data_IF_220296282891
#
_entry.id   IF_220296282891
#
_cell.length_a   1.000
_cell.length_b   1.000
_cell.length_c   1.000
_cell.angle_alpha   90.00
_cell.angle_beta   90.00
_cell.angle_gamma   90.00
#
_symmetry.space_group_name_H-M   'P 1'
#
loop_
_entity.id
_entity.type
_entity.pdbx_description
1 polymer ?
#
# COMPACT_ATOMS: atom_id res chain seq x y z
N UNK A 1 -28.37 67.67 3.62
CA UNK A 1 -29.70 67.17 2.37
C UNK A 1 -29.01 66.25 1.80
N UNK A 2 -29.47 64.71 2.45
CA UNK A 2 -29.33 63.34 2.43
C UNK A 2 -27.95 62.27 3.04
N UNK A 3 -28.85 61.27 3.88
CA UNK A 3 -28.26 60.45 4.68
C UNK A 3 -28.05 59.07 3.74
N UNK A 4 -27.13 58.04 4.45
CA UNK A 4 -25.77 57.56 4.32
C UNK A 4 -26.55 55.85 4.00
N UNK A 5 -25.48 55.16 3.69
CA UNK A 5 -24.95 53.58 3.28
C UNK A 5 -23.84 52.82 3.85
N UNK A 6 -23.92 52.31 4.99
CA UNK A 6 -22.83 51.06 5.42
C UNK A 6 -21.78 50.24 4.42
N UNK A 7 -20.58 49.85 5.12
CA UNK A 7 -20.08 48.81 5.80
C UNK A 7 -19.18 48.33 3.86
N UNK A 8 -17.80 47.57 4.30
CA UNK A 8 -17.14 46.29 3.42
C UNK A 8 -15.94 46.75 3.42
N UNK A 9 -15.02 46.36 4.65
CA UNK A 9 -13.53 45.89 4.12
C UNK A 9 -12.67 44.54 4.88
N UNK A 10 -13.68 43.37 5.20
CA UNK A 10 -12.66 42.20 6.21
C UNK A 10 -12.17 41.63 5.06
N UNK A 11 -11.20 41.77 4.76
CA UNK A 11 -10.42 40.15 3.72
C UNK A 11 -8.61 40.91 4.65
N UNK A 12 -8.77 39.61 5.80
CA UNK A 12 -7.59 39.38 6.67
C UNK A 12 -6.71 38.26 5.26
N UNK A 13 -6.14 38.41 4.58
CA UNK A 13 -5.37 37.74 4.16
C UNK A 13 -4.56 36.18 4.99
N UNK A 14 -5.49 35.44 5.29
CA UNK A 14 -4.70 33.98 5.88
C UNK A 14 -4.38 33.33 4.89
N UNK A 15 -3.22 32.85 4.59
CA UNK A 15 -2.85 32.11 3.39
C UNK A 15 -2.60 30.57 3.82
N UNK A 16 -3.30 30.02 4.84
CA UNK A 16 -3.81 28.76 5.19
C UNK A 16 -4.17 28.06 4.02
N UNK A 17 -4.17 27.55 3.16
CA UNK A 17 -4.60 26.66 2.46
C UNK A 17 -5.54 25.31 3.09
N UNK A 18 -6.38 25.13 2.76
CA UNK A 18 -7.70 24.01 3.75
C UNK A 18 -6.52 22.88 3.73
N UNK A 19 -6.32 22.75 4.66
CA UNK A 19 -5.57 20.50 4.85
C UNK A 19 -6.58 19.94 4.07
N UNK A 20 -6.06 19.21 3.01
CA UNK A 20 -6.85 18.63 2.18
C UNK A 20 -6.97 17.32 3.23
N UNK A 21 -7.80 17.09 3.83
CA UNK A 21 -8.29 15.68 4.85
C UNK A 21 -8.61 14.40 3.42
N UNK A 22 -7.90 13.69 4.09
CA UNK A 22 -7.42 12.56 2.82
C UNK A 22 -8.91 12.23 2.65
N UNK A 23 -9.79 12.12 1.57
CA UNK A 23 -10.56 11.87 0.75
C UNK A 23 -11.39 10.43 1.32
N UNK A 24 -12.45 9.94 1.52
CA UNK A 24 -13.10 8.41 1.90
C UNK A 24 -12.59 7.40 0.95
N UNK A 25 -12.81 8.23 -0.12
CA UNK A 25 -12.07 6.83 -1.03
C UNK A 25 -10.41 7.00 -1.55
N UNK A 26 -9.64 7.60 -0.83
CA UNK A 26 -8.05 7.41 -0.81
C UNK A 26 -8.12 6.81 0.53
N UNK A 27 -9.09 6.73 1.41
CA UNK A 27 -8.46 5.63 2.52
C UNK A 27 -8.97 4.23 2.18
N UNK A 28 -10.10 4.33 1.39
CA UNK A 28 -10.39 2.52 1.16
C UNK A 28 -9.99 2.10 -0.18
N UNK A 29 -9.29 3.29 -1.17
CA UNK A 29 -8.43 2.74 -2.23
C UNK A 29 -7.35 2.15 -1.62
N UNK A 30 -6.37 3.11 0.00
CA UNK A 30 -5.15 2.64 0.17
C UNK A 30 -5.50 0.68 1.01
N UNK A 31 -6.66 0.59 2.06
CA UNK A 31 -7.17 -0.42 2.61
C UNK A 31 -6.60 -1.29 1.23
N UNK A 32 -7.68 -1.33 -0.14
CA UNK A 32 -7.74 -2.19 -1.42
C UNK A 32 -6.70 -2.65 -1.89
N UNK A 33 -5.59 -1.39 -1.85
CA UNK A 33 -4.34 -1.80 -2.35
C UNK A 33 -3.65 -2.46 -1.46
N UNK A 34 -3.76 -2.51 -0.09
CA UNK A 34 -2.89 -3.53 0.91
C UNK A 34 -3.79 -4.77 0.87
N UNK A 35 -4.90 -4.83 0.55
CA UNK A 35 -5.33 -6.24 0.51
C UNK A 35 -4.74 -6.80 -0.49
N UNK A 36 -4.76 -6.19 -1.32
CA UNK A 36 -4.26 -7.27 -2.31
C UNK A 36 -3.10 -7.03 -3.28
N UNK A 37 -1.82 -6.48 -2.09
CA UNK A 37 -0.54 -7.03 -1.72
C UNK A 37 -0.32 -7.80 -1.26
N UNK A 38 -1.18 -8.35 -0.21
CA UNK A 38 -0.78 -9.20 1.11
C UNK A 38 -1.92 -10.26 0.08
N UNK A 39 -2.40 -10.65 -0.70
CA UNK A 39 -3.06 -11.48 -1.77
C UNK A 39 -2.14 -12.10 -2.27
N UNK A 40 -1.44 -10.94 -2.96
CA UNK A 40 -0.37 -11.53 -4.19
C UNK A 40 0.93 -11.96 -3.15
N UNK A 41 1.46 -11.64 -1.91
CA UNK A 41 2.34 -12.00 -1.25
C UNK A 41 1.83 -13.50 -0.96
N UNK A 42 0.57 -13.58 -0.58
CA UNK A 42 0.20 -15.38 -0.37
C UNK A 42 0.19 -16.35 -1.62
N UNK A 43 -0.15 -15.70 -2.31
CA UNK A 43 0.24 -16.30 -3.84
C UNK A 43 1.98 -16.89 -4.36
N UNK A 44 2.78 -16.07 -3.74
CA UNK A 44 3.92 -15.94 -3.72
C UNK A 44 4.98 -16.83 -2.57
N UNK A 45 4.01 -17.04 -1.36
CA UNK A 45 4.90 -17.93 -0.66
C UNK A 45 3.77 -19.76 -0.84
N UNK A 46 2.92 -19.44 -1.39
CA UNK A 46 2.39 -20.62 -1.88
C UNK A 46 3.11 -21.21 -2.56
N UNK A 47 3.41 -20.21 -3.52
CA UNK A 47 4.34 -20.90 -4.30
C UNK A 47 5.78 -21.46 -4.39
N UNK A 48 6.39 -20.97 -3.01
CA UNK A 48 7.37 -21.33 -2.48
C UNK A 48 7.60 -22.45 -1.87
N UNK A 49 6.53 -22.76 -0.99
CA UNK A 49 6.20 -23.59 -0.14
C UNK A 49 6.05 -25.44 -1.10
N UNK A 50 5.08 -25.10 -2.08
CA UNK A 50 4.94 -25.81 -3.36
C UNK A 50 6.05 -26.62 -4.01
N UNK A 51 7.31 -25.69 -4.24
CA UNK A 51 8.91 -25.89 -5.15
C UNK A 51 9.48 -26.30 -3.69
N UNK A 52 9.28 -26.19 -2.79
CA UNK A 52 10.38 -25.91 -1.55
C UNK A 52 11.38 -27.88 -1.62
N UNK A 53 10.65 -28.67 -2.51
CA UNK A 53 11.61 -30.14 -2.86
C UNK A 53 12.09 -29.74 -4.30
N UNK A 54 11.50 -28.92 -4.77
CA UNK A 54 12.60 -28.61 -6.00
C UNK A 54 13.84 -28.50 -6.11
N UNK A 55 14.57 -28.91 -6.69
CA UNK A 55 16.13 -28.76 -6.97
C UNK A 55 16.12 -27.60 -7.36
N UNK A 56 17.30 -26.93 -7.35
CA UNK A 56 17.58 -25.38 -7.82
C UNK A 56 16.82 -24.03 -7.56
N UNK A 57 15.32 -24.58 -6.57
CA UNK A 57 14.29 -23.11 -7.12
C UNK A 57 14.96 -21.80 -5.97
N UNK A 58 14.27 -21.28 -6.43
CA UNK A 58 15.16 -19.81 -5.77
C UNK A 58 13.81 -19.16 -5.18
N UNK A 59 13.62 -18.97 -4.00
CA UNK A 59 12.30 -18.29 -3.29
C UNK A 59 12.70 -16.89 -3.71
N UNK A 60 10.97 -16.15 -3.91
CA UNK A 60 10.87 -14.96 -4.04
C UNK A 60 9.74 -13.98 -3.15
N UNK A 61 10.05 -13.53 -2.78
CA UNK A 61 9.36 -12.42 -2.04
C UNK A 61 9.05 -11.07 -2.24
N UNK A 62 7.77 -10.25 -1.66
CA UNK A 62 7.38 -9.23 -2.15
C UNK A 62 7.69 -7.88 -0.88
N UNK A 63 8.17 -6.95 -1.48
CA UNK A 63 8.67 -6.02 -0.38
C UNK A 63 6.94 -5.06 0.01
N UNK A 64 6.45 -5.79 0.60
CA UNK A 64 5.53 -5.22 1.40
C UNK A 64 5.63 -3.76 1.35
N UNK A 65 6.32 -3.36 2.53
CA UNK A 65 6.23 -2.01 3.04
C UNK A 65 6.82 -1.02 2.19
N UNK A 66 7.80 -1.51 0.90
CA UNK A 66 7.91 -0.41 -0.17
C UNK A 66 6.98 -0.48 -1.03
N UNK A 67 6.17 -1.29 -1.31
CA UNK A 67 5.04 -1.30 -2.32
C UNK A 67 3.87 -0.57 -1.97
N UNK A 68 3.33 -0.89 -0.51
CA UNK A 68 2.75 0.36 0.28
C UNK A 68 2.54 1.52 0.56
N UNK A 69 4.38 1.84 0.87
CA UNK A 69 4.75 3.34 0.54
C UNK A 69 4.72 4.33 -0.63
N UNK A 70 4.58 3.25 -1.89
CA UNK A 70 4.06 3.89 -3.05
C UNK A 70 2.40 3.82 -3.11
N UNK A 71 2.13 3.17 -2.58
CA UNK A 71 0.49 3.32 -2.61
C UNK A 71 0.22 4.95 -1.75
N UNK A 72 0.83 5.14 -0.80
CA UNK A 72 0.53 5.98 0.23
C UNK A 72 0.83 7.41 -0.65
N UNK A 73 1.62 7.34 -1.54
CA UNK A 73 2.17 8.51 -1.92
C UNK A 73 3.84 9.03 -1.40
N UNK A 74 4.37 8.16 -0.78
CA UNK A 74 5.65 8.17 -0.18
C UNK A 74 6.14 7.87 -0.44
N UNK A 75 6.66 7.60 -2.31
CA UNK A 75 6.88 6.79 -3.08
C UNK A 75 7.87 7.86 -4.25
N UNK A 76 8.54 7.55 -4.83
CA UNK A 76 9.43 8.57 -6.20
C UNK A 76 8.75 9.43 -6.29
N UNK A 77 8.95 11.30 -6.10
CA UNK A 77 8.10 12.43 -6.35
C UNK A 77 7.81 12.10 -7.61
N UNK A 78 6.41 12.01 -8.18
CA UNK A 78 5.75 12.45 -8.82
C UNK A 78 6.22 14.05 -9.65
N UNK A 79 7.34 13.90 -10.87
CA UNK A 79 7.44 15.10 -11.13
C UNK A 79 5.88 15.90 -12.09
N UNK A 80 5.47 16.97 -11.67
CA UNK A 80 4.61 17.83 -12.27
C UNK A 80 5.16 18.41 -13.58
N UNK A 81 5.87 18.81 -13.44
CA UNK A 81 6.67 19.64 -14.73
C UNK A 81 7.89 19.01 -15.22
N UNK A 82 7.63 19.29 -16.39
CA UNK A 82 8.82 19.02 -17.72
C UNK A 82 10.56 19.32 -17.70
N UNK A 83 10.05 20.52 -16.47
CA UNK A 83 11.91 20.83 -16.18
C UNK A 83 12.13 20.18 -14.97
N UNK A 84 11.63 19.35 -13.87
CA UNK A 84 11.97 18.75 -12.57
C UNK A 84 12.90 17.75 -13.37
N UNK A 85 14.12 17.75 -12.81
CA UNK A 85 15.18 16.34 -12.76
C UNK A 85 14.57 15.35 -12.43
N UNK A 86 14.46 14.20 -13.45
CA UNK A 86 13.58 12.79 -13.59
C UNK A 86 14.84 12.08 -12.54
N UNK A 87 14.51 11.64 -11.66
CA UNK A 87 15.57 10.50 -10.53
C UNK A 87 14.71 9.34 -11.17
N UNK A 88 15.49 8.43 -12.37
CA UNK A 88 15.07 7.81 -12.57
C UNK A 88 15.30 6.18 -11.49
N UNK A 89 14.12 6.49 -11.13
CA UNK A 89 14.02 4.90 -10.30
C UNK A 89 13.19 4.20 -10.96
N UNK A 90 14.32 3.11 -10.99
CA UNK A 90 14.21 1.63 -12.08
C UNK A 90 13.05 1.32 -11.67
N UNK A 91 12.20 0.83 -12.21
CA UNK A 91 10.57 0.61 -12.26
C UNK A 91 9.66 -0.06 -11.12
N UNK A 92 9.47 0.45 -10.48
CA UNK A 92 8.80 0.47 -9.49
C UNK A 92 7.67 -1.11 -9.20
N UNK A 93 7.43 -1.22 -10.40
CA UNK A 93 6.24 -1.93 -10.68
C UNK A 93 6.55 -3.92 -10.40
N UNK A 94 7.97 -4.03 -10.10
CA UNK A 94 8.31 -5.57 -10.75
C UNK A 94 9.41 -5.87 -9.68
N UNK A 95 9.69 -5.28 -8.78
CA UNK A 95 11.43 -5.99 -8.19
C UNK A 95 10.68 -6.65 -7.31
N UNK A 96 10.25 -7.83 -7.92
CA UNK A 96 10.42 -9.35 -6.71
C UNK A 96 11.55 -9.49 -6.69
N UNK A 97 11.98 -9.34 -5.07
CA UNK A 97 13.75 -9.36 -4.54
C UNK A 97 13.66 -11.03 -4.21
N UNK A 98 14.87 -11.48 -4.60
CA UNK A 98 15.26 -12.70 -4.23
C UNK A 98 15.89 -12.65 -3.00
N UNK A 99 14.84 -12.95 -2.01
CA UNK A 99 15.73 -13.62 -0.40
C UNK A 99 17.11 -14.24 -1.06
N UNK A 100 18.10 -13.26 0.10
CA UNK A 100 19.69 -14.21 0.61
C UNK A 100 19.01 -14.88 1.25
N UNK A 101 19.30 -16.31 0.85
CA UNK A 101 19.38 -17.75 1.95
C UNK A 101 20.26 -17.67 2.93
N UNK A 102 19.51 -17.38 4.13
CA UNK A 102 20.22 -17.64 5.72
C UNK A 102 21.04 -19.09 5.38
N UNK A 103 20.77 -19.84 4.66
CA UNK A 103 21.35 -21.42 4.60
C UNK A 103 20.93 -21.82 3.52
N UNK A 104 21.68 -21.67 2.41
CA UNK A 104 21.59 -22.63 1.01
C UNK A 104 21.69 -23.96 1.14
N UNK A 105 20.57 -24.99 0.95
CA UNK A 105 20.72 -26.54 0.88
C UNK A 105 21.71 -26.59 -0.45
N UNK A 106 22.18 -27.78 0.14
CA UNK A 106 23.45 -28.46 -1.12
C UNK A 106 23.20 -28.47 -2.18
N UNK A 107 21.25 -28.26 -2.25
CA UNK A 107 21.13 -28.73 -4.02
C UNK A 107 20.39 -28.24 -4.69
N UNK A 108 21.44 -26.45 -4.25
CA UNK A 108 20.85 -24.95 -4.71
C UNK A 108 19.85 -24.59 -4.66
N UNK A 109 18.80 -25.35 -3.82
CA UNK A 109 17.38 -24.54 -3.75
C UNK A 109 17.57 -23.68 -2.18
N UNK A 110 16.80 -22.73 -2.31
CA UNK A 110 17.19 -21.23 -1.43
C UNK A 110 15.54 -21.03 -0.72
N UNK A 111 14.58 -22.13 -1.02
CA UNK A 111 13.26 -22.04 0.02
C UNK A 111 13.58 -22.83 1.29
N UNK A 112 13.31 -22.24 2.36
CA UNK A 112 13.17 -22.76 4.12
C UNK A 112 11.75 -23.43 4.28
N UNK A 113 11.30 -24.21 4.17
CA UNK A 113 9.50 -24.80 4.19
C UNK A 113 9.05 -24.27 5.42
N UNK A 114 10.05 -24.52 6.31
CA UNK A 114 9.42 -23.84 8.17
C UNK A 114 9.16 -22.39 8.11
N UNK A 115 10.21 -21.65 7.30
CA UNK A 115 10.18 -20.18 7.24
C UNK A 115 8.68 -19.81 6.73
N UNK A 116 8.51 -20.67 5.33
CA UNK A 116 7.80 -20.04 3.92
C UNK A 116 6.27 -20.15 5.18
N UNK A 117 6.09 -21.73 5.65
CA UNK A 117 4.83 -21.75 6.21
C UNK A 117 4.89 -20.71 7.44
N UNK A 118 5.58 -20.50 8.15
CA UNK A 118 5.28 -19.19 9.03
C UNK A 118 4.95 -18.09 8.46
N UNK A 119 5.66 -17.54 7.74
CA UNK A 119 5.84 -16.23 6.60
C UNK A 119 3.92 -16.35 6.25
N UNK A 120 3.74 -17.71 5.55
CA UNK A 120 2.14 -17.66 5.00
C UNK A 120 1.36 -17.65 5.76
N UNK A 121 1.23 -18.52 7.08
CA UNK A 121 0.28 -17.95 8.49
C UNK A 121 0.37 -16.74 8.56
N UNK A 122 1.34 -16.08 9.21
CA UNK A 122 1.38 -14.61 9.12
C UNK A 122 0.76 -13.71 8.58
N UNK A 123 0.83 -13.70 6.96
CA UNK A 123 0.10 -12.99 5.93
C UNK A 123 -0.77 -13.61 5.87
N UNK A 124 -1.45 -14.35 5.86
CA UNK A 124 -3.13 -15.17 5.63
C UNK A 124 -3.91 -14.40 7.26
N UNK A 125 -3.17 -14.31 8.11
CA UNK A 125 -4.03 -13.58 9.56
C UNK A 125 -3.95 -12.41 9.23
N UNK A 126 -2.96 -11.39 8.47
CA UNK A 126 -3.05 -10.22 8.06
C UNK A 126 -3.92 -10.02 6.91
N UNK A 127 -4.30 -10.70 5.74
CA UNK A 127 -5.34 -10.52 4.71
C UNK A 127 -6.65 -10.60 5.72
N UNK A 128 -6.72 -10.92 6.41
CA UNK A 128 -7.96 -11.38 7.13
C UNK A 128 -8.60 -10.12 7.51
N UNK A 129 -7.51 -10.16 8.25
CA UNK A 129 -8.16 -8.76 9.54
C UNK A 129 -7.76 -7.31 8.54
N UNK A 130 -7.03 -7.59 7.52
CA UNK A 130 -7.37 -6.35 6.38
C UNK A 130 -8.88 -6.32 5.56
N UNK A 131 -9.34 -7.71 5.56
CA UNK A 131 -10.25 -7.82 4.81
C UNK A 131 -11.55 -7.34 6.08
N UNK A 132 -11.46 -7.72 6.82
CA UNK A 132 -12.59 -7.38 8.49
C UNK A 132 -12.38 -5.96 8.05
N UNK A 133 -11.39 -4.97 8.33
CA UNK A 133 -11.32 -3.59 8.72
C UNK A 133 -11.99 -2.90 7.19
N UNK A 134 -11.84 -3.46 6.02
CA UNK A 134 -12.71 -2.97 4.76
C UNK A 134 -14.16 -3.37 4.38
N UNK A 135 -14.41 -4.44 5.21
CA UNK A 135 -15.95 -4.57 5.17
C UNK A 135 -16.37 -3.63 6.00
N UNK A 136 -15.63 -3.63 7.63
CA UNK A 136 -16.53 -2.44 8.59
C UNK A 136 -16.27 -1.54 8.63
N UNK A 137 -15.42 -0.93 7.46
CA UNK A 137 -15.41 0.49 6.51
C UNK A 137 -16.31 0.84 5.70
N UNK A 138 -16.84 -0.26 5.04
CA UNK A 138 -17.78 -0.57 3.49
C UNK A 138 -19.30 -0.22 4.28
N UNK A 139 -18.97 -1.28 5.83
CA UNK A 139 -20.64 -1.48 6.15
C UNK A 139 -20.97 0.15 7.04
N UNK A 140 -20.00 0.44 8.01
CA UNK A 140 -20.04 2.09 8.11
C UNK A 140 -20.63 2.91 7.25
N UNK A 141 -20.19 3.13 6.55
CA UNK A 141 -20.42 4.22 4.70
C UNK A 141 -22.02 3.60 4.11
N UNK A 142 -22.09 2.33 4.23
CA UNK A 142 -23.34 2.43 4.13
C UNK A 142 -24.63 2.36 4.73
N UNK A 143 -24.16 2.27 6.53
CA UNK A 143 -25.37 2.59 7.40
C UNK A 143 -25.44 4.94 7.16
N UNK A 144 -23.76 4.94 7.18
CA UNK A 144 -24.18 6.69 7.16
C UNK A 144 -24.90 7.01 5.99
N UNK A 145 -24.85 6.25 4.85
CA UNK A 145 -25.60 7.16 3.34
C UNK A 145 -27.16 6.50 3.54
N UNK A 146 -27.46 5.23 4.44
CA UNK A 146 -28.99 5.09 4.86
C UNK A 146 -29.41 5.72 5.94
N UNK A 147 -28.54 6.14 6.73
CA UNK A 147 -29.08 7.36 7.52
C UNK A 147 -29.17 6.77 8.81
N UNK A 148 -28.55 5.08 9.56
CA UNK A 148 -28.82 4.53 10.49
C UNK A 148 -27.69 4.95 11.48
#
# INVERSE_FOLDING_TARGET
MGIPYFIYEFIILDSRGPQKMKSIGEHLNFHASALHLRSRRNDILASNIANAATPNFKARDLNYEQQIRQVEGSGPLKTTDGKHFKIAVKNPHQTLFYRQPINPSLDGNTVELSVEQLEFSENSVRYQTSLEFLNNRIAGLMSAIKGE
#
